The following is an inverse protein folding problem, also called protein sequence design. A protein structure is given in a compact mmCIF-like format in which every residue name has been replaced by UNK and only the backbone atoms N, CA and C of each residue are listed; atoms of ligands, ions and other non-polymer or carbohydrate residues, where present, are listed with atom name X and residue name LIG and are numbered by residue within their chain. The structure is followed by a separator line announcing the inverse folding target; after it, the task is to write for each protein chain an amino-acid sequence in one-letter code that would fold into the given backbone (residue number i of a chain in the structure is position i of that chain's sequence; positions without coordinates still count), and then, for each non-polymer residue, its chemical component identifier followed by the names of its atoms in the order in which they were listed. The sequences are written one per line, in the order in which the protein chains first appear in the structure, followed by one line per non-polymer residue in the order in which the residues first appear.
data_IF_259940090132
#
_entry.id   IF_259940090132
#
_cell.length_a   1.000
_cell.length_b   1.000
_cell.length_c   1.000
_cell.angle_alpha   90.00
_cell.angle_beta   90.00
_cell.angle_gamma   90.00
#
_symmetry.space_group_name_H-M   'P 1'
#
loop_
_entity.id
_entity.type
_entity.pdbx_description
1 polymer ?
#
# COMPACT_ATOMS: atom_id res chain seq x y z
N UNK A 1 19.87 -4.76 -27.54
CA UNK A 1 20.24 -5.70 -26.50
C UNK A 1 19.20 -4.68 -25.28
N UNK A 2 18.71 -5.27 -24.87
CA UNK A 2 17.86 -5.30 -23.61
C UNK A 2 18.60 -5.11 -22.56
N UNK A 3 18.79 -3.38 -21.84
CA UNK A 3 19.75 -3.07 -20.52
C UNK A 3 19.39 -3.99 -19.49
N UNK A 4 19.97 -4.50 -18.79
CA UNK A 4 19.24 -5.58 -17.02
C UNK A 4 19.07 -3.74 -16.32
N UNK A 5 17.70 -3.58 -16.08
CA UNK A 5 17.41 -2.30 -15.28
C UNK A 5 17.60 -2.95 -13.99
N UNK A 6 18.57 -2.15 -12.99
CA UNK A 6 18.52 -2.66 -11.55
C UNK A 6 17.09 -2.37 -11.03
N UNK A 7 16.54 -3.36 -10.71
CA UNK A 7 14.77 -3.06 -9.95
C UNK A 7 15.48 -2.52 -8.82
N UNK A 8 15.24 -0.81 -8.56
CA UNK A 8 15.10 -0.92 -7.11
C UNK A 8 14.72 -0.65 -6.12
N UNK A 9 14.30 -1.08 -5.08
CA UNK A 9 13.14 -1.65 -3.87
C UNK A 9 12.60 0.18 -3.70
N UNK A 10 11.73 0.28 -3.81
CA UNK A 10 10.70 1.23 -3.46
C UNK A 10 10.83 2.25 -2.28
N UNK A 11 11.61 3.32 -1.78
CA UNK A 11 11.61 3.32 -0.31
C UNK A 11 10.36 3.21 0.29
N UNK A 12 10.64 2.74 1.70
CA UNK A 12 9.42 2.54 2.66
C UNK A 12 8.60 3.20 3.21
N UNK A 13 7.78 3.67 3.16
CA UNK A 13 7.08 4.98 4.07
C UNK A 13 6.76 4.47 5.71
N UNK A 14 7.56 5.56 5.84
CA UNK A 14 7.30 6.13 7.08
C UNK A 14 6.18 6.74 8.14
N UNK A 15 5.63 5.60 8.52
CA UNK A 15 4.03 5.91 9.01
C UNK A 15 4.72 6.33 10.74
N UNK A 16 5.73 6.73 11.14
CA UNK A 16 6.14 7.48 12.55
C UNK A 16 6.16 8.94 12.20
N UNK A 17 6.25 9.03 10.62
CA UNK A 17 6.92 11.18 10.52
C UNK A 17 6.04 11.02 9.58
N UNK A 18 4.81 10.43 8.61
CA UNK A 18 4.07 10.62 8.32
C UNK A 18 2.79 9.60 8.51
N UNK A 19 1.45 9.68 9.04
CA UNK A 19 0.99 9.18 9.56
C UNK A 19 -0.29 8.60 8.45
N UNK A 20 -0.70 9.43 7.74
CA UNK A 20 -1.43 9.04 6.64
C UNK A 20 -0.58 8.94 5.08
N UNK A 21 -1.06 8.08 4.77
CA UNK A 21 -0.31 8.21 3.38
C UNK A 21 -1.45 8.12 2.33
N UNK A 22 -1.74 8.54 1.08
CA UNK A 22 -2.46 8.82 0.32
C UNK A 22 -1.68 8.32 -1.22
N UNK A 23 -1.78 7.02 -2.09
CA UNK A 23 -1.68 6.91 -3.16
C UNK A 23 -2.43 6.17 -4.55
N UNK A 24 -1.80 5.80 -5.51
CA UNK A 24 -2.50 4.77 -6.12
C UNK A 24 -1.41 4.04 -6.33
N UNK A 25 -2.04 3.19 -6.01
CA UNK A 25 -2.04 1.32 -5.66
C UNK A 25 -1.08 0.36 -7.31
N UNK A 26 -0.22 0.60 -7.31
CA UNK A 26 0.62 0.35 -8.46
C UNK A 26 0.91 -1.48 -8.70
N UNK A 27 1.46 -2.04 -7.63
CA UNK A 27 1.98 -2.95 -8.10
C UNK A 27 1.75 -3.97 -5.85
N UNK A 28 1.89 -5.48 -6.52
CA UNK A 28 2.22 -6.24 -5.23
C UNK A 28 3.29 -7.23 -5.29
N UNK A 29 4.83 -6.99 -4.65
CA UNK A 29 5.30 -8.16 -4.38
C UNK A 29 4.77 -8.69 -3.49
N UNK A 30 5.33 -10.43 -4.07
CA UNK A 30 5.00 -11.25 -2.62
C UNK A 30 6.38 -11.76 -2.50
N UNK A 31 6.21 -12.61 -1.20
CA UNK A 31 7.41 -13.54 -0.38
C UNK A 31 8.78 -12.24 -0.42
N UNK A 32 8.49 -11.25 -0.29
CA UNK A 32 10.01 -10.43 -0.80
C UNK A 32 10.60 -10.23 0.65
N UNK A 33 12.29 -10.77 0.60
CA UNK A 33 13.20 -10.23 2.12
C UNK A 33 13.06 -11.86 2.94
N UNK A 34 13.70 -12.04 4.09
CA UNK A 34 14.25 -12.90 4.33
C UNK A 34 12.70 -13.18 5.50
N UNK A 35 12.06 -12.13 5.58
CA UNK A 35 10.43 -12.62 6.35
C UNK A 35 9.70 -12.82 4.88
N UNK A 36 9.74 -13.08 3.80
CA UNK A 36 8.55 -14.04 3.30
C UNK A 36 7.48 -12.80 2.92
N UNK A 37 8.10 -11.22 3.38
CA UNK A 37 6.98 -10.09 3.44
C UNK A 37 6.22 -9.98 2.20
N UNK A 38 4.82 -9.81 1.80
CA UNK A 38 4.15 -8.88 0.74
C UNK A 38 4.47 -7.13 0.98
N UNK A 39 5.02 -6.70 -0.40
CA UNK A 39 5.55 -5.50 -0.54
C UNK A 39 4.77 -4.37 -1.41
N UNK A 40 3.61 -3.70 -0.51
CA UNK A 40 2.84 -3.33 -1.51
C UNK A 40 3.25 -1.88 -1.94
N UNK A 41 2.83 -1.13 -3.20
CA UNK A 41 3.89 0.17 -3.91
C UNK A 41 2.81 0.83 -4.10
N UNK A 42 3.09 1.84 -3.78
CA UNK A 42 2.18 3.55 -3.69
C UNK A 42 2.50 4.68 -4.78
N UNK A 43 1.78 5.25 -5.37
CA UNK A 43 2.24 6.44 -6.10
C UNK A 43 1.94 7.67 -5.38
N UNK A 44 2.36 8.18 -4.61
CA UNK A 44 2.03 9.57 -3.87
C UNK A 44 1.67 10.72 -5.20
N UNK A 45 0.82 11.52 -4.56
CA UNK A 45 0.23 12.66 -5.60
C UNK A 45 1.63 13.33 -6.02
N UNK A 46 2.64 13.12 -4.92
CA UNK A 46 4.05 14.23 -5.62
C UNK A 46 4.80 13.24 -6.41
N UNK A 47 4.35 11.81 -6.60
CA UNK A 47 5.21 11.45 -8.15
C UNK A 47 6.26 10.32 -7.11
N UNK A 48 6.12 10.30 -6.05
CA UNK A 48 6.99 9.66 -5.19
C UNK A 48 6.25 7.97 -5.07
N UNK A 49 7.02 7.07 -5.40
CA UNK A 49 6.38 5.62 -5.17
C UNK A 49 7.44 5.06 -4.04
N UNK A 50 6.08 4.92 -2.55
CA UNK A 50 6.42 4.37 -1.90
C UNK A 50 6.26 2.81 -1.81
N UNK A 51 6.61 2.11 -0.91
CA UNK A 51 6.40 0.68 -0.26
C UNK A 51 5.92 0.25 0.96
N UNK A 52 5.07 -0.14 1.00
CA UNK A 52 4.83 -0.13 2.64
C UNK A 52 4.40 -1.88 2.46
N UNK A 53 5.35 -2.63 3.78
CA UNK A 53 5.22 -4.17 4.19
C UNK A 53 4.20 -4.36 4.80
N UNK A 54 4.14 -5.47 3.43
CA UNK A 54 2.29 -6.32 4.61
C UNK A 54 2.92 -6.68 5.85
N UNK A 55 1.59 -7.08 6.83
CA UNK A 55 1.10 -7.65 7.14
C UNK A 55 0.28 -8.26 7.51
N UNK A 56 -0.37 -9.44 8.35
CA UNK A 56 -1.25 -10.06 8.13
C UNK A 56 -3.02 -9.25 7.48
N UNK A 57 -2.98 -8.28 8.62
CA UNK A 57 -4.11 -7.26 8.45
C UNK A 57 -4.36 -6.83 7.10
N UNK A 58 -2.77 -6.20 6.50
CA UNK A 58 -3.14 -5.34 5.58
C UNK A 58 -3.28 -6.04 4.41
N UNK A 59 -2.93 -7.62 4.20
CA UNK A 59 -2.74 -8.27 3.41
C UNK A 59 -4.43 -9.28 3.23
N UNK A 60 -4.89 -9.09 4.49
CA UNK A 60 -7.00 -8.98 4.01
C UNK A 60 -7.02 -8.16 3.31
N UNK A 61 -6.93 -6.69 4.38
CA UNK A 61 -7.28 -5.60 3.47
C UNK A 61 -7.55 -5.60 1.89
N UNK A 62 -6.29 -5.69 1.31
CA UNK A 62 -5.81 -5.43 0.15
C UNK A 62 -6.01 -6.31 -0.69
N UNK A 63 -6.51 -7.75 -0.06
CA UNK A 63 -7.43 -8.56 -1.39
C UNK A 63 -8.85 -7.94 -1.78
N UNK A 64 -9.33 -6.95 -1.48
CA UNK A 64 -10.19 -6.22 -2.30
C UNK A 64 -10.11 -5.05 -3.31
N UNK A 65 -9.19 -4.62 -3.04
CA UNK A 65 -8.71 -3.52 -3.72
C UNK A 65 -7.75 -3.75 -4.98
N UNK A 66 -8.23 -3.60 -6.27
CA UNK A 66 -7.59 -3.46 -7.50
C UNK A 66 -6.42 -2.19 -7.76
N UNK A 67 -5.66 -2.83 -8.31
CA UNK A 67 -4.64 -1.88 -9.19
C UNK A 67 -4.92 -0.56 -9.62
N UNK A 68 -4.31 0.43 -9.48
CA UNK A 68 -5.39 1.89 -10.23
C UNK A 68 -5.96 2.41 -9.39
N UNK A 69 -6.36 1.94 -8.13
CA UNK A 69 -7.34 2.12 -7.31
C UNK A 69 -6.44 3.51 -6.50
N UNK A 70 -6.94 4.64 -5.80
CA UNK A 70 -6.79 5.44 -4.76
C UNK A 70 -7.35 4.80 -3.47
N UNK A 71 -5.85 4.72 -2.90
CA UNK A 71 -6.03 3.99 -1.67
C UNK A 71 -5.07 5.08 -0.28
N UNK A 72 -5.66 4.91 0.65
CA UNK A 72 -5.46 5.89 1.87
C UNK A 72 -5.04 5.06 3.08
N UNK A 73 -3.88 5.24 3.51
CA UNK A 73 -3.77 4.14 4.63
C UNK A 73 -3.20 5.31 5.93
N UNK A 74 -3.96 5.18 6.90
CA UNK A 74 -3.92 5.73 7.95
C UNK A 74 -3.40 4.58 9.48
N UNK A 75 -2.16 5.17 9.57
CA UNK A 75 -1.50 4.74 11.15
C UNK A 75 -2.63 4.81 12.38
N UNK A 76 -3.32 4.37 13.21
CA UNK A 76 -3.24 4.29 14.19
C UNK A 76 -2.82 4.56 15.20
N UNK A 77 -1.67 3.42 15.04
CA UNK A 77 -0.77 3.49 16.39
C UNK A 77 -0.78 2.27 16.73
N UNK A 78 0.17 1.51 17.76
CA UNK A 78 0.38 0.05 18.28
C UNK A 78 -1.24 -0.40 19.21
N UNK A 79 -1.49 -1.63 18.77
CA UNK A 79 -2.32 -1.99 19.37
C UNK A 79 -2.37 -3.49 20.13
N UNK A 80 -2.76 -3.76 21.19
CA UNK A 80 -2.25 -5.24 22.00
C UNK A 80 -3.82 -5.81 21.18
N UNK A 81 -2.98 -7.01 20.73
CA UNK A 81 -4.02 -7.84 20.52
C UNK A 81 -4.85 -8.70 22.03
N UNK A 82 -5.95 -8.59 22.29
CA UNK A 82 -6.90 -9.18 23.53
C UNK A 82 -6.47 -10.50 23.53
N UNK A 83 -6.43 -11.22 22.54
CA UNK A 83 -6.23 -12.81 22.91
C UNK A 83 -5.22 -13.75 22.71
N UNK A 84 -3.69 -12.64 22.29
CA UNK A 84 -3.38 -12.96 21.93
C UNK A 84 -1.66 -12.73 23.06
N UNK A 85 -2.20 -11.46 23.47
CA UNK A 85 -1.13 -10.52 24.10
C UNK A 85 0.09 -9.58 22.86
N UNK A 86 -0.16 -9.95 21.86
CA UNK A 86 1.48 -9.41 21.12
C UNK A 86 0.11 -7.91 20.27
N UNK A 87 1.44 -7.41 20.46
CA UNK A 87 1.26 -5.52 20.06
C UNK A 87 1.46 -5.82 18.71
N UNK A 88 1.12 -5.20 17.92
CA UNK A 88 0.97 -4.96 16.33
C UNK A 88 0.68 -3.51 16.15
N UNK A 89 0.93 -3.01 14.86
CA UNK A 89 0.50 -1.79 13.80
C UNK A 89 -0.98 -2.27 13.75
N UNK A 90 -1.30 -1.35 13.92
CA UNK A 90 -3.17 -0.54 13.50
C UNK A 90 -2.86 0.39 12.16
N UNK A 91 -3.69 -0.38 11.12
CA UNK A 91 -3.61 0.15 10.15
C UNK A 91 -4.95 0.72 9.71
N UNK A 92 -5.65 1.83 9.09
CA UNK A 92 -6.93 1.82 8.83
C UNK A 92 -7.12 2.17 7.09
N UNK A 93 -7.92 1.41 6.18
CA UNK A 93 -7.33 1.17 5.08
C UNK A 93 -8.32 1.71 4.14
N UNK A 94 -8.77 2.99 3.35
CA UNK A 94 -10.12 3.25 2.43
C UNK A 94 -8.84 3.07 1.25
N UNK A 95 -10.08 2.49 0.57
CA UNK A 95 -9.95 2.77 -1.27
C UNK A 95 -11.08 3.50 -1.87
N UNK A 96 -10.79 4.04 -3.20
CA UNK A 96 -12.05 4.37 -3.90
C UNK A 96 -11.49 4.11 -5.14
N UNK A 97 -12.33 3.59 -5.90
CA UNK A 97 -12.47 3.00 -7.43
C UNK A 97 -11.48 4.38 -8.28
N UNK A 98 -10.71 4.16 -9.14
CA UNK A 98 -10.41 5.28 -10.21
C UNK A 98 -11.28 5.66 -10.97
N UNK A 99 -11.72 6.95 -10.57
CA UNK A 99 -12.50 7.89 -11.44
C UNK A 99 -12.60 7.34 -12.90
N UNK A 100 -13.47 6.46 -13.16
CA UNK A 100 -13.69 6.28 -15.12
C UNK A 100 -13.52 7.69 -15.59
N UNK A 101 -12.55 8.14 -16.01
CA UNK A 101 -12.20 9.34 -16.70
C UNK A 101 -13.16 9.39 -18.09
N UNK A 102 -14.45 10.05 -17.71
CA UNK A 102 -15.55 10.46 -18.85
C UNK A 102 -15.65 9.16 -19.13
N UNK A 103 -16.53 8.29 -18.61
CA UNK A 103 -17.71 8.28 -19.94
C UNK A 103 -18.51 9.26 -20.41
N UNK A 104 -18.29 9.95 -21.52
CA UNK A 104 -18.61 10.96 -22.25
C UNK A 104 -19.97 11.19 -22.26
N UNK A 105 -20.26 12.53 -22.66
CA UNK A 105 -21.88 13.30 -22.44
C UNK A 105 -21.88 12.43 -23.76
N UNK A 106 -23.16 11.46 -23.92
CA UNK A 106 -23.93 11.21 -25.09
C UNK A 106 -25.38 11.78 -25.28
N UNK A 107 -24.89 13.23 -25.72
CA UNK A 107 -25.68 14.35 -26.21
C UNK A 107 -27.61 13.90 -26.19
#
# INVERSE_FOLDING_TARGET
MADWEKVEMSPTWDYENEKELIGVYLSKEVEVGPNKSNLYSFKKSDGLVVGIWGSTILDNRFKGIAFGEEVKVVYLGMVKNEKTGREYHNFEIYHRPAQPENEFEED
#
